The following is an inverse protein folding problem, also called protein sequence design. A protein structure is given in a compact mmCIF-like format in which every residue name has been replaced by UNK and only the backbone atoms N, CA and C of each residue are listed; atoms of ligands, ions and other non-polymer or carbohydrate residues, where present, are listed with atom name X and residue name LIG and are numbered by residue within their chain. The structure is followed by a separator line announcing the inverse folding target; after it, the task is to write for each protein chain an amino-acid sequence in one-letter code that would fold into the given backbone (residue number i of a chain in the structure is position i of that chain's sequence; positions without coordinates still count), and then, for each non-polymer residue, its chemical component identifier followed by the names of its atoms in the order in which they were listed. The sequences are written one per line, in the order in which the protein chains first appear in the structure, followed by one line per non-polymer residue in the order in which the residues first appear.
data_IF_668192056499
#
_entry.id   IF_668192056499
#
_cell.length_a   1.000
_cell.length_b   1.000
_cell.length_c   1.000
_cell.angle_alpha   90.00
_cell.angle_beta   90.00
_cell.angle_gamma   90.00
#
_symmetry.space_group_name_H-M   'P 1'
#
loop_
_entity.id
_entity.type
_entity.pdbx_description
1 polymer ?
#
# COMPACT_ATOMS: atom_id res chain seq x y z
N UNK A 1 -28.47 16.01 -38.74
CA UNK A 1 -27.88 14.93 -37.29
C UNK A 1 -28.11 15.50 -36.12
N UNK A 2 -27.72 14.69 -34.91
CA UNK A 2 -27.87 15.11 -33.55
C UNK A 2 -29.34 15.76 -33.23
N UNK A 3 -30.48 14.17 -33.04
CA UNK A 3 -31.50 14.11 -31.74
C UNK A 3 -31.10 12.61 -31.02
N UNK A 4 -29.53 13.07 -30.42
CA UNK A 4 -29.16 12.08 -29.90
C UNK A 4 -29.86 12.04 -27.97
N UNK A 5 -30.88 10.84 -28.29
CA UNK A 5 -31.69 10.97 -26.94
C UNK A 5 -33.12 11.39 -26.77
N UNK A 6 -34.27 11.07 -27.60
CA UNK A 6 -35.58 11.12 -27.66
C UNK A 6 -35.87 11.11 -26.56
N UNK A 7 -36.91 12.10 -26.39
CA UNK A 7 -37.95 12.12 -25.00
C UNK A 7 -38.45 11.01 -24.69
N UNK A 8 -38.91 9.89 -25.59
CA UNK A 8 -39.73 8.79 -25.23
C UNK A 8 -38.92 7.61 -24.56
N UNK A 9 -36.96 7.64 -24.77
CA UNK A 9 -36.18 7.02 -23.99
C UNK A 9 -36.30 7.76 -22.71
N UNK A 10 -36.46 8.86 -22.43
CA UNK A 10 -36.46 9.19 -21.01
C UNK A 10 -37.89 8.61 -20.14
N UNK A 11 -38.71 8.85 -21.02
CA UNK A 11 -40.19 8.59 -20.52
C UNK A 11 -40.09 6.83 -20.14
N UNK A 12 -39.45 5.95 -21.05
CA UNK A 12 -39.48 4.42 -21.03
C UNK A 12 -38.43 3.98 -19.96
N UNK A 13 -37.59 4.64 -19.43
CA UNK A 13 -36.49 5.03 -18.74
C UNK A 13 -36.61 4.75 -17.22
N UNK A 14 -37.97 6.22 -16.98
CA UNK A 14 -38.50 6.45 -15.68
C UNK A 14 -39.83 5.66 -15.70
N UNK A 15 -40.11 5.39 -16.52
CA UNK A 15 -41.41 3.94 -16.42
C UNK A 15 -40.90 2.85 -15.86
N UNK A 16 -39.58 2.63 -15.91
CA UNK A 16 -38.62 1.02 -15.48
C UNK A 16 -38.32 1.07 -14.61
N UNK A 17 -38.06 2.48 -13.43
CA UNK A 17 -37.60 2.73 -12.20
C UNK A 17 -38.27 1.45 -11.28
N UNK A 18 -37.38 1.11 -10.17
CA UNK A 18 -37.80 0.63 -9.31
C UNK A 18 -38.20 2.10 -7.85
N UNK A 19 -39.53 1.04 -7.89
CA UNK A 19 -40.02 2.18 -6.45
C UNK A 19 -39.62 2.49 -5.18
N UNK A 20 -38.36 1.60 -4.84
CA UNK A 20 -37.62 1.28 -3.84
C UNK A 20 -36.22 1.90 -3.57
N UNK A 21 -35.88 2.43 -2.55
CA UNK A 21 -33.78 3.00 -2.97
C UNK A 21 -33.55 1.48 -2.95
N UNK A 22 -34.13 -0.07 -2.02
CA UNK A 22 -33.31 -0.98 -1.66
C UNK A 22 -32.70 -2.02 -2.99
N UNK A 23 -34.64 -1.71 -4.03
CA UNK A 23 -34.06 -2.08 -5.39
C UNK A 23 -33.20 -1.53 -6.29
N UNK A 24 -32.71 -0.17 -6.26
CA UNK A 24 -31.60 0.38 -6.89
C UNK A 24 -30.42 -0.13 -6.45
N UNK A 25 -29.77 -0.21 -5.28
CA UNK A 25 -29.11 -0.64 -4.68
C UNK A 25 -28.44 -2.23 -5.72
N UNK A 26 -29.83 -2.73 -5.04
CA UNK A 26 -29.32 -4.63 -5.65
C UNK A 26 -29.05 -4.60 -7.57
N UNK A 27 -29.83 -3.23 -8.05
CA UNK A 27 -29.82 -3.37 -9.69
C UNK A 27 -28.35 -2.76 -9.79
N UNK A 28 -27.73 -1.74 -9.02
CA UNK A 28 -26.50 -2.13 -8.98
C UNK A 28 -25.48 -2.74 -9.42
N UNK A 29 -25.54 -3.52 -7.84
CA UNK A 29 -24.64 -4.30 -7.54
C UNK A 29 -24.66 -5.55 -8.85
N UNK A 30 -25.98 -5.71 -9.18
CA UNK A 30 -26.29 -7.06 -10.16
C UNK A 30 -25.33 -6.17 -11.26
N UNK A 31 -25.29 -5.21 -12.02
CA UNK A 31 -24.79 -3.98 -12.85
C UNK A 31 -23.40 -4.07 -13.00
N UNK A 32 -22.98 -3.78 -11.57
CA UNK A 32 -21.14 -4.54 -11.27
C UNK A 32 -20.83 -5.59 -11.81
N UNK A 33 -21.94 -6.49 -11.00
CA UNK A 33 -21.33 -7.73 -11.54
C UNK A 33 -21.60 -8.74 -12.76
N UNK A 34 -22.29 -8.63 -13.72
CA UNK A 34 -22.10 -8.33 -14.66
C UNK A 34 -21.16 -7.71 -16.25
N UNK A 35 -20.68 -6.33 -15.03
CA UNK A 35 -19.59 -5.84 -16.03
C UNK A 35 -18.32 -6.74 -15.86
N UNK A 36 -17.78 -7.29 -14.39
CA UNK A 36 -17.28 -7.99 -14.09
C UNK A 36 -16.66 -9.17 -14.82
N UNK A 37 -18.35 -9.66 -15.35
CA UNK A 37 -18.54 -10.89 -15.48
C UNK A 37 -17.95 -11.07 -17.99
N UNK A 38 -18.56 -10.00 -18.07
CA UNK A 38 -18.13 -9.33 -19.69
C UNK A 38 -16.50 -8.67 -19.25
N UNK A 39 -15.62 -8.71 -18.24
CA UNK A 39 -14.87 -7.94 -18.61
C UNK A 39 -13.92 -9.20 -18.57
N UNK A 40 -14.12 -10.41 -17.26
CA UNK A 40 -13.24 -12.20 -17.08
C UNK A 40 -14.11 -12.59 -18.95
N UNK A 41 -14.72 -12.63 -19.21
CA UNK A 41 -15.10 -12.92 -20.51
C UNK A 41 -14.71 -12.80 -21.71
N UNK A 42 -13.83 -11.43 -21.80
CA UNK A 42 -13.16 -10.77 -22.74
C UNK A 42 -11.76 -11.11 -22.80
N UNK A 43 -10.95 -10.95 -21.05
CA UNK A 43 -9.85 -11.26 -20.91
C UNK A 43 -9.73 -13.27 -21.61
N UNK A 44 -10.59 -13.94 -21.32
CA UNK A 44 -10.36 -15.21 -21.60
C UNK A 44 -10.27 -15.31 -23.13
N UNK A 45 -11.37 -14.49 -23.66
CA UNK A 45 -11.25 -14.54 -25.49
C UNK A 45 -10.18 -14.29 -25.92
N UNK A 46 -9.98 -13.16 -25.80
CA UNK A 46 -8.09 -12.44 -26.35
C UNK A 46 -6.95 -13.59 -25.64
N UNK A 47 -6.73 -13.89 -24.77
CA UNK A 47 -5.95 -14.99 -24.23
C UNK A 47 -5.93 -16.07 -24.99
N UNK A 48 -7.05 -16.53 -25.17
CA UNK A 48 -7.81 -17.95 -26.55
C UNK A 48 -6.94 -17.69 -27.49
N UNK A 49 -7.22 -16.83 -28.15
CA UNK A 49 -6.84 -16.21 -29.82
C UNK A 49 -5.10 -16.02 -29.39
N UNK A 50 -4.02 -15.64 -28.65
CA UNK A 50 -3.08 -15.53 -28.38
C UNK A 50 -2.67 -16.79 -28.01
N UNK A 51 -2.85 -17.86 -27.69
CA UNK A 51 -2.79 -19.08 -27.33
C UNK A 51 -2.64 -19.86 -28.27
N UNK A 52 -3.38 -19.45 -29.85
CA UNK A 52 -3.72 -20.03 -31.07
C UNK A 52 -2.62 -19.37 -31.78
N UNK A 53 -2.17 -18.32 -31.80
CA UNK A 53 -1.37 -17.88 -32.65
C UNK A 53 0.05 -18.06 -31.77
N UNK A 54 0.51 -18.27 -30.86
CA UNK A 54 1.60 -19.24 -30.36
C UNK A 54 2.27 -18.15 -29.73
N UNK A 55 1.82 -17.20 -29.33
CA UNK A 55 2.45 -15.87 -28.56
C UNK A 55 2.85 -16.28 -27.35
N UNK A 56 4.32 -15.91 -26.87
CA UNK A 56 5.14 -16.46 -25.24
C UNK A 56 3.88 -16.29 -23.90
N UNK A 57 3.97 -17.49 -23.35
CA UNK A 57 3.54 -17.59 -22.45
C UNK A 57 3.10 -16.99 -21.24
N UNK A 58 4.09 -15.80 -21.19
CA UNK A 58 4.51 -14.52 -20.01
C UNK A 58 3.29 -13.05 -20.87
N UNK A 59 3.44 -13.08 -21.90
CA UNK A 59 2.33 -12.29 -22.43
C UNK A 59 1.20 -12.48 -22.17
N UNK A 60 0.77 -13.25 -22.65
CA UNK A 60 -0.70 -13.88 -21.78
C UNK A 60 -1.18 -13.99 -20.63
N UNK A 61 0.09 -14.65 -19.83
CA UNK A 61 -0.46 -14.61 -18.23
C UNK A 61 -0.50 -12.84 -17.85
N UNK A 62 0.69 -12.35 -17.92
CA UNK A 62 0.32 -10.90 -18.10
C UNK A 62 -1.26 -9.64 -17.88
N UNK A 63 -1.25 -10.40 -19.12
CA UNK A 63 -2.81 -9.69 -19.82
C UNK A 63 -3.88 -10.36 -18.95
N UNK A 64 -3.95 -11.78 -18.83
CA UNK A 64 -4.96 -12.27 -17.47
C UNK A 64 -4.54 -11.57 -16.28
N UNK A 65 -3.06 -10.88 -15.89
CA UNK A 65 -3.63 -10.66 -14.34
C UNK A 65 -3.64 -9.35 -14.55
N UNK A 66 -3.64 -8.45 -15.44
CA UNK A 66 -4.51 -7.00 -15.56
C UNK A 66 -5.81 -6.61 -15.71
N UNK A 67 -6.79 -7.60 -16.46
CA UNK A 67 -7.66 -7.96 -16.40
C UNK A 67 -8.36 -8.20 -15.05
N UNK A 68 -7.80 -9.22 -14.00
CA UNK A 68 -8.18 -10.03 -13.18
C UNK A 68 -7.83 -8.45 -12.07
N UNK A 69 -6.77 -7.93 -12.02
CA UNK A 69 -6.79 -6.26 -11.50
C UNK A 69 -7.96 -5.45 -11.59
N UNK A 70 -8.28 -5.52 -13.05
CA UNK A 70 -9.15 -4.19 -13.30
C UNK A 70 -10.66 -4.93 -12.64
N UNK A 71 -10.81 -6.04 -12.42
CA UNK A 71 -11.94 -7.07 -11.94
C UNK A 71 -12.17 -6.74 -10.58
N UNK A 72 -10.92 -6.72 -9.72
CA UNK A 72 -10.71 -6.52 -8.16
C UNK A 72 -10.93 -4.73 -7.61
N UNK A 73 -10.20 -3.92 -8.98
CA UNK A 73 -10.36 -3.15 -8.70
C UNK A 73 -11.67 -2.32 -8.73
N UNK A 74 -13.04 -2.19 -7.58
CA UNK A 74 -14.12 -2.04 -7.72
C UNK A 74 -14.35 -0.31 -8.17
N UNK A 75 -13.50 0.59 -8.77
CA UNK A 75 -13.53 1.75 -9.03
C UNK A 75 -12.39 2.48 -10.11
N UNK A 76 -13.06 2.91 -10.95
CA UNK A 76 -11.97 4.36 -12.04
C UNK A 76 -12.08 5.11 -10.89
N UNK A 77 -10.94 5.93 -10.28
CA UNK A 77 -10.79 6.84 -9.50
C UNK A 77 -12.14 7.67 -9.39
N UNK A 78 -12.53 7.09 -8.29
CA UNK A 78 -14.20 7.79 -8.37
C UNK A 78 -13.63 9.57 -7.64
N UNK A 79 -13.94 10.07 -8.28
CA UNK A 79 -13.98 11.90 -8.23
C UNK A 79 -15.01 11.90 -7.14
N UNK A 80 -14.14 11.88 -5.81
CA UNK A 80 -15.02 12.27 -4.37
C UNK A 80 -15.15 13.39 -4.69
N UNK A 81 -15.96 14.20 -3.58
CA UNK A 81 -16.48 15.69 -3.88
C UNK A 81 -15.19 16.35 -2.68
N UNK A 82 -15.39 17.55 -2.42
CA UNK A 82 -14.12 18.07 -1.81
C UNK A 82 -15.11 17.92 0.21
N UNK A 83 -16.30 17.62 0.18
CA UNK A 83 -16.99 17.62 1.45
C UNK A 83 -16.33 16.03 1.88
N UNK A 84 -16.62 15.03 1.20
CA UNK A 84 -16.15 14.05 1.21
C UNK A 84 -14.38 13.89 1.59
N UNK A 85 -13.87 14.12 0.55
CA UNK A 85 -12.29 14.48 1.21
C UNK A 85 -12.13 14.92 2.19
N UNK A 86 -12.84 16.47 2.86
CA UNK A 86 -12.77 16.99 4.53
C UNK A 86 -13.24 15.72 5.39
N UNK A 87 -14.13 15.07 5.22
CA UNK A 87 -14.81 13.76 6.01
C UNK A 87 -14.06 12.71 6.47
N UNK A 88 -13.31 12.41 5.14
CA UNK A 88 -12.43 11.54 5.36
C UNK A 88 -11.00 12.14 5.81
N UNK A 89 -10.53 13.41 5.87
CA UNK A 89 -9.38 13.90 6.17
C UNK A 89 -9.63 13.94 8.04
N UNK A 90 -10.89 14.37 8.62
CA UNK A 90 -11.15 14.41 9.91
C UNK A 90 -11.25 13.64 10.48
N UNK A 91 -11.81 11.70 9.78
CA UNK A 91 -11.83 10.55 10.28
C UNK A 91 -10.32 10.07 10.58
N UNK A 92 -9.55 10.38 10.02
CA UNK A 92 -7.96 10.23 10.18
C UNK A 92 -6.94 10.56 11.27
N UNK A 93 -7.96 12.35 11.79
CA UNK A 93 -7.53 12.95 12.89
C UNK A 93 -7.96 12.38 14.25
N UNK A 94 -9.44 12.03 14.00
CA UNK A 94 -10.04 11.61 15.09
C UNK A 94 -9.30 9.91 15.94
N UNK A 95 -9.53 9.27 14.74
CA UNK A 95 -8.61 7.82 14.91
C UNK A 95 -6.98 8.26 15.57
N UNK A 96 -6.20 9.79 15.16
CA UNK A 96 -4.71 10.03 16.10
C UNK A 96 -5.32 9.99 17.21
N UNK A 97 -6.32 10.79 17.83
CA UNK A 97 -6.96 11.23 18.61
C UNK A 97 -7.45 9.90 19.72
N UNK A 98 -7.77 9.03 19.14
CA UNK A 98 -8.74 8.33 19.88
C UNK A 98 -7.25 6.78 20.23
N UNK A 99 -6.38 7.04 19.00
CA UNK A 99 -5.24 6.04 19.67
C UNK A 99 -4.15 6.62 20.81
N UNK A 100 -4.61 8.01 21.32
CA UNK A 100 -3.56 8.35 22.20
C UNK A 100 -2.14 9.04 22.00
N UNK A 101 -1.76 8.68 20.52
CA UNK A 101 -0.31 8.46 20.59
C UNK A 101 0.34 10.12 19.99
N UNK A 102 1.54 10.07 20.12
CA UNK A 102 2.37 11.65 20.49
C UNK A 102 2.01 12.15 18.89
N UNK A 103 1.66 10.72 18.05
CA UNK A 103 2.08 11.09 16.35
C UNK A 103 0.42 10.57 15.46
N UNK A 104 0.22 11.31 14.88
CA UNK A 104 -0.90 10.54 13.92
C UNK A 104 -0.11 9.61 13.03
N UNK A 105 1.08 9.52 12.87
CA UNK A 105 1.54 8.64 11.64
C UNK A 105 2.46 7.37 12.59
N UNK A 106 3.07 6.31 11.29
CA UNK A 106 4.40 5.66 12.01
C UNK A 106 5.61 6.92 12.27
N UNK A 107 5.86 6.44 13.39
CA UNK A 107 6.59 7.41 13.89
C UNK A 107 8.51 6.79 13.28
N UNK A 108 9.37 7.73 12.53
CA UNK A 108 10.40 7.81 12.52
C UNK A 108 11.55 7.07 13.40
N UNK A 109 11.37 7.41 14.63
CA UNK A 109 12.11 6.84 15.81
C UNK A 109 13.39 8.17 16.30
N UNK A 110 13.25 9.21 15.39
CA UNK A 110 14.39 10.20 15.58
C UNK A 110 13.05 11.83 16.24
N UNK A 111 12.67 11.91 17.09
CA UNK A 111 12.16 12.27 17.94
C UNK A 111 11.96 13.93 17.02
N UNK A 112 12.90 14.57 17.16
CA UNK A 112 12.64 15.98 15.58
C UNK A 112 11.89 16.14 14.73
N UNK A 113 12.01 15.11 14.10
CA UNK A 113 11.56 14.78 12.41
C UNK A 113 9.94 13.97 12.77
N UNK A 114 10.40 13.36 13.75
CA UNK A 114 8.50 12.83 14.39
C UNK A 114 7.95 14.78 14.45
N UNK A 115 8.18 15.29 14.88
CA UNK A 115 7.51 16.49 15.87
C UNK A 115 7.61 17.52 14.64
N UNK A 116 8.44 17.15 13.47
CA UNK A 116 8.10 18.15 12.27
C UNK A 116 6.86 17.17 11.46
N UNK A 117 7.13 16.30 10.59
CA UNK A 117 6.67 15.46 10.40
C UNK A 117 5.18 15.32 10.85
N UNK A 118 4.87 14.86 11.86
CA UNK A 118 3.97 14.01 12.77
C UNK A 118 3.56 12.58 12.45
N UNK A 119 4.72 12.22 12.33
CA UNK A 119 5.14 10.73 12.03
C UNK A 119 4.99 10.37 10.07
N UNK A 120 4.98 8.89 9.39
CA UNK A 120 5.06 8.56 8.38
C UNK A 120 3.28 8.60 8.18
N UNK A 121 2.75 9.20 6.98
CA UNK A 121 1.34 9.37 6.75
C UNK A 121 1.22 7.97 5.60
N UNK A 122 0.25 7.78 5.87
CA UNK A 122 -0.47 6.45 4.73
C UNK A 122 -0.59 7.72 3.58
N UNK A 123 -0.35 7.01 2.16
CA UNK A 123 -0.73 7.42 1.09
C UNK A 123 0.56 8.51 0.66
N UNK A 124 1.46 8.72 1.28
CA UNK A 124 2.90 9.70 1.30
C UNK A 124 4.04 9.09 0.41
N UNK A 125 4.92 9.31 -0.52
CA UNK A 125 5.94 9.30 -0.86
C UNK A 125 6.36 10.24 -0.29
N UNK A 126 7.66 9.82 0.51
CA UNK A 126 8.77 10.14 1.49
C UNK A 126 10.40 10.06 0.76
N UNK A 127 10.85 10.85 0.14
CA UNK A 127 12.17 11.13 -0.53
C UNK A 127 13.54 11.28 0.68
N UNK A 128 14.36 10.24 0.55
CA UNK A 128 15.63 10.23 1.39
C UNK A 128 16.61 10.83 0.46
N UNK A 129 16.74 12.42 0.18
CA UNK A 129 18.44 12.53 -0.47
C UNK A 129 19.45 13.10 -0.24
N UNK A 130 20.53 11.89 -0.38
CA UNK A 130 21.85 12.34 0.06
C UNK A 130 23.06 12.14 -1.08
N UNK A 131 24.16 12.58 -0.56
CA UNK A 131 25.40 12.35 -1.26
C UNK A 131 25.63 10.65 -1.23
N UNK A 132 26.55 10.23 -1.86
CA UNK A 132 26.61 8.50 -2.24
C UNK A 132 27.92 8.48 -0.70
N UNK A 133 27.80 7.43 0.09
CA UNK A 133 28.36 7.69 1.55
C UNK A 133 27.80 8.10 2.46
N UNK A 134 26.93 9.06 2.31
CA UNK A 134 26.37 10.12 3.96
C UNK A 134 25.28 9.10 4.34
N UNK A 135 25.14 7.88 3.98
CA UNK A 135 24.57 6.96 4.47
C UNK A 135 22.46 6.89 4.57
N UNK A 136 22.54 7.16 3.49
CA UNK A 136 20.87 7.28 2.43
C UNK A 136 21.09 5.95 3.15
N UNK A 137 21.30 4.71 2.86
CA UNK A 137 20.83 3.10 3.07
C UNK A 137 20.27 2.77 4.39
N UNK A 138 21.66 3.39 5.21
CA UNK A 138 21.73 3.63 6.64
C UNK A 138 20.41 3.72 7.10
N UNK A 139 20.42 5.21 6.99
CA UNK A 139 19.06 5.94 7.60
C UNK A 139 18.54 5.15 7.11
N UNK A 140 17.71 4.96 5.78
CA UNK A 140 16.42 4.23 5.42
C UNK A 140 16.38 2.78 6.00
N UNK A 141 17.12 1.81 6.60
CA UNK A 141 17.26 0.53 6.81
C UNK A 141 16.67 1.38 8.41
N UNK A 142 17.53 2.17 9.02
CA UNK A 142 16.83 2.38 10.64
C UNK A 142 15.87 2.77 10.65
N UNK A 143 15.19 3.68 9.84
CA UNK A 143 13.91 3.94 9.94
C UNK A 143 13.10 2.78 9.21
N UNK A 144 13.30 1.65 8.91
CA UNK A 144 12.56 0.32 8.64
C UNK A 144 12.44 -0.66 9.39
N UNK A 145 13.46 -0.48 10.29
CA UNK A 145 13.42 -1.28 11.61
C UNK A 145 13.21 -1.07 12.84
N UNK A 146 12.88 0.80 12.92
CA UNK A 146 12.39 1.21 14.19
C UNK A 146 10.55 0.89 13.84
N UNK A 147 10.22 1.02 12.41
CA UNK A 147 8.82 0.44 12.23
C UNK A 147 8.42 -0.75 12.68
N UNK A 148 9.29 -1.66 11.66
CA UNK A 148 8.93 -3.03 12.39
C UNK A 148 9.30 -3.67 14.09
N UNK A 149 9.86 -3.05 14.89
CA UNK A 149 9.93 -3.08 16.30
C UNK A 149 8.96 -2.52 17.53
N UNK A 150 8.52 -1.15 16.48
CA UNK A 150 7.89 -0.64 17.93
C UNK A 150 7.35 -0.02 16.97
N UNK A 151 5.35 -0.24 17.98
CA UNK A 151 4.03 -0.08 17.30
C UNK A 151 3.64 1.14 18.67
N UNK A 152 3.10 2.06 18.62
CA UNK A 152 2.29 2.85 19.85
C UNK A 152 0.44 2.27 20.20
N UNK A 153 0.80 1.56 21.44
CA UNK A 153 0.12 0.46 22.11
C UNK A 153 -1.02 1.75 23.03
N UNK A 154 -2.34 1.83 22.53
CA UNK A 154 -3.38 2.48 23.19
C UNK A 154 -3.43 2.32 24.38
N UNK A 155 -3.63 0.67 24.73
CA UNK A 155 -4.08 0.37 25.96
C UNK A 155 -3.28 0.42 27.04
N UNK A 156 -1.52 -0.02 26.61
CA UNK A 156 -0.90 0.08 27.59
C UNK A 156 -0.07 1.75 27.68
N UNK A 157 -0.33 2.38 26.89
CA UNK A 157 0.06 3.93 26.79
C UNK A 157 1.82 3.96 26.67
N UNK A 158 2.23 2.74 26.04
CA UNK A 158 3.40 2.38 25.73
C UNK A 158 3.75 1.89 24.27
N UNK A 159 5.01 1.85 24.04
CA UNK A 159 5.88 1.18 22.45
C UNK A 159 5.46 -0.76 22.72
N UNK A 160 4.69 -0.99 22.08
CA UNK A 160 4.51 -2.30 22.00
C UNK A 160 5.22 -2.66 21.12
N UNK A 161 6.50 -4.11 21.20
CA UNK A 161 7.28 -4.26 20.51
C UNK A 161 6.49 -5.34 19.52
N UNK A 162 5.80 -4.90 19.29
CA UNK A 162 5.05 -5.87 17.39
C UNK A 162 5.24 -5.46 16.35
N UNK A 163 4.99 -4.01 16.23
CA UNK A 163 6.08 -3.08 15.23
C UNK A 163 4.68 -3.19 14.47
N UNK A 164 5.04 -2.87 12.92
CA UNK A 164 4.12 -2.93 11.64
C UNK A 164 5.26 -3.57 10.70
N UNK A 165 4.72 -4.32 9.94
CA UNK A 165 5.11 -4.84 8.58
C UNK A 165 5.96 -4.36 7.93
N UNK A 166 6.86 -4.80 7.46
CA UNK A 166 7.75 -3.69 6.78
C UNK A 166 8.65 -4.34 5.50
N UNK A 167 8.16 -4.23 4.30
CA UNK A 167 9.03 -4.86 3.26
C UNK A 167 10.18 -3.89 2.97
N UNK A 168 11.36 -4.01 2.88
CA UNK A 168 12.54 -2.97 2.24
C UNK A 168 12.88 -3.56 0.87
N UNK A 169 12.96 -3.12 -0.26
CA UNK A 169 13.27 -3.25 -1.51
C UNK A 169 14.80 -2.57 -1.46
N UNK A 170 15.81 -3.48 -2.54
CA UNK A 170 17.31 -3.25 -2.31
C UNK A 170 17.84 -3.78 -3.35
N UNK A 171 18.50 -2.64 -4.41
CA UNK A 171 18.84 -3.03 -5.51
C UNK A 171 20.41 -2.55 -5.94
N UNK A 172 20.94 -2.18 -4.94
CA UNK A 172 22.40 -1.68 -4.97
C UNK A 172 23.24 -3.14 -4.09
N UNK A 173 23.01 -3.47 -3.00
CA UNK A 173 23.31 -4.46 -1.74
C UNK A 173 22.19 -6.02 -1.98
N UNK A 174 23.74 -6.82 -1.96
CA UNK A 174 22.72 -8.11 -1.31
C UNK A 174 21.92 -7.72 -0.06
N UNK A 175 20.94 -8.99 -0.09
CA UNK A 175 20.44 -9.19 1.05
C UNK A 175 20.78 -9.67 2.27
N UNK A 176 22.30 -10.13 2.05
CA UNK A 176 23.30 -10.43 3.19
C UNK A 176 23.88 -9.76 3.73
N UNK A 177 24.01 -8.07 3.11
CA UNK A 177 24.73 -7.13 3.66
C UNK A 177 24.36 -6.21 4.31
N UNK A 178 22.65 -6.55 4.01
CA UNK A 178 21.52 -5.66 4.77
C UNK A 178 21.20 -6.21 5.99
N UNK A 179 21.23 -7.50 5.86
CA UNK A 179 21.19 -8.60 6.95
C UNK A 179 22.14 -8.21 8.30
N UNK A 180 23.89 -7.99 7.56
CA UNK A 180 24.78 -7.97 8.44
C UNK A 180 24.61 -6.35 8.93
N UNK A 181 24.04 -5.62 8.21
CA UNK A 181 23.71 -4.14 8.67
C UNK A 181 22.98 -4.08 9.73
N UNK A 182 21.79 -4.94 9.64
CA UNK A 182 20.95 -4.76 10.26
C UNK A 182 21.41 -5.27 12.08
N UNK A 183 21.56 -6.70 12.17
CA UNK A 183 22.51 -7.47 13.02
C UNK A 183 23.33 -6.48 14.05
N UNK A 184 24.39 -5.47 13.30
CA UNK A 184 25.51 -4.93 13.71
C UNK A 184 24.39 -3.97 14.35
N UNK A 185 23.65 -3.16 13.39
CA UNK A 185 22.70 -1.70 14.28
C UNK A 185 22.00 -2.39 15.48
N UNK A 186 21.47 -3.76 15.29
CA UNK A 186 20.58 -4.04 16.73
C UNK A 186 21.75 -4.71 18.27
N UNK A 187 22.15 -5.31 17.44
CA UNK A 187 23.38 -6.29 18.70
C UNK A 187 24.36 -4.92 19.08
N UNK A 188 24.87 -4.37 18.26
CA UNK A 188 26.09 -3.55 18.24
C UNK A 188 27.37 -3.82 17.44
N UNK A 189 27.45 -5.23 17.67
CA UNK A 189 29.08 -5.53 16.76
C UNK A 189 29.33 -4.58 15.68
N UNK A 190 30.61 -4.06 15.14
CA UNK A 190 30.61 -3.28 13.84
C UNK A 190 31.12 -4.39 13.02
N UNK A 191 30.31 -3.73 11.59
CA UNK A 191 30.05 -4.71 10.98
C UNK A 191 31.10 -5.31 10.24
N UNK A 192 32.71 -4.72 10.29
CA UNK A 192 33.83 -5.79 10.14
C UNK A 192 34.16 -7.11 10.96
N UNK A 193 33.69 -6.96 12.06
CA UNK A 193 33.73 -8.03 12.71
C UNK A 193 32.34 -9.24 12.19
N UNK A 194 31.35 -8.52 12.17
CA UNK A 194 29.97 -8.97 11.64
C UNK A 194 30.78 -10.38 10.09
N UNK A 195 31.62 -9.49 9.59
CA UNK A 195 31.99 -9.93 8.31
C UNK A 195 33.05 -11.24 8.14
N UNK A 196 33.75 -10.65 9.09
CA UNK A 196 34.90 -11.16 9.82
C UNK A 196 34.35 -12.81 10.48
N UNK A 197 34.19 -12.47 11.48
CA UNK A 197 33.74 -13.55 12.52
C UNK A 197 34.34 -14.00 13.38
N UNK A 198 35.85 -14.18 13.07
CA UNK A 198 37.35 -14.58 13.59
C UNK A 198 36.94 -13.68 15.02
N UNK A 199 36.72 -12.14 14.80
CA UNK A 199 36.92 -11.44 15.69
C UNK A 199 35.86 -10.98 16.78
N UNK A 200 34.79 -11.95 16.63
CA UNK A 200 33.71 -11.99 17.53
C UNK A 200 34.02 -12.52 18.83
N UNK A 201 33.58 -11.46 19.92
CA UNK A 201 34.16 -12.24 21.51
C UNK A 201 32.43 -12.79 21.74
N UNK A 202 32.50 -13.36 22.78
CA UNK A 202 30.96 -14.22 23.20
C UNK A 202 30.11 -12.98 23.93
N UNK A 203 30.80 -12.06 23.93
CA UNK A 203 29.77 -10.80 23.71
C UNK A 203 28.84 -10.34 22.86
N UNK A 204 29.25 -10.28 21.61
CA UNK A 204 29.34 -10.40 20.28
C UNK A 204 28.41 -11.27 19.87
N UNK A 205 28.37 -12.71 20.54
CA UNK A 205 27.75 -13.48 20.16
C UNK A 205 26.00 -13.67 20.87
N UNK A 206 26.11 -13.46 22.24
CA UNK A 206 24.79 -13.18 23.19
C UNK A 206 23.68 -12.51 22.55
N UNK A 207 24.18 -11.04 22.23
CA UNK A 207 23.57 -10.16 21.25
C UNK A 207 23.11 -9.80 20.25
#
# INVERSE_FOLDING_TARGET
MTDGVTRSLIIDIAGTLPSTPTQIDRHIEKLKELSRLRTITRALEDAKIKLEQGEPSLEIATGLENAMKEVETDSPSACITIAECADKALEGVKAAIERGCLYAGIPSGIHKLDQICGGWQVGQLIGIAARTGEGKTALALQLALHAARFRWNKDTKDWDGYGHPVVLVELEMSAREIGHRAMSHLGGPPMWKMRDGSSMTDFDKAN
#
